data_IF_847408207406
#
_entry.id   IF_847408207406
#
_cell.length_a   1.000
_cell.length_b   1.000
_cell.length_c   1.000
_cell.angle_alpha   90.00
_cell.angle_beta   90.00
_cell.angle_gamma   90.00
#
_symmetry.space_group_name_H-M   'P 1'
#
loop_
_entity.id
_entity.type
_entity.pdbx_description
1 polymer ?
#
# COMPACT_ATOMS: atom_id res chain seq x y z
N UNK A 1 12.42 -27.56 -12.72
CA UNK A 1 12.29 -26.25 -13.01
C UNK A 1 11.40 -25.68 -11.61
N UNK A 2 12.23 -24.74 -11.13
CA UNK A 2 11.87 -24.09 -9.86
C UNK A 2 10.87 -23.36 -10.29
N UNK A 3 9.34 -23.00 -10.03
CA UNK A 3 8.20 -22.39 -9.91
C UNK A 3 9.15 -20.83 -9.60
N UNK A 4 8.51 -19.67 -10.54
CA UNK A 4 9.40 -18.30 -10.10
C UNK A 4 8.64 -17.99 -9.01
N UNK A 5 9.35 -17.44 -7.95
CA UNK A 5 9.05 -17.69 -6.59
C UNK A 5 8.40 -16.25 -6.42
N UNK A 6 6.65 -16.00 -5.95
CA UNK A 6 6.35 -15.27 -5.73
C UNK A 6 6.43 -14.09 -5.42
N UNK A 7 6.39 -12.73 -6.05
CA UNK A 7 7.04 -11.71 -5.08
C UNK A 7 6.04 -10.79 -4.85
N UNK A 8 4.98 -11.35 -3.47
CA UNK A 8 4.28 -10.76 -2.86
C UNK A 8 4.63 -10.03 -1.96
N UNK A 9 4.06 -9.11 -1.30
CA UNK A 9 3.67 -8.49 -0.33
C UNK A 9 2.28 -8.35 0.49
N UNK A 10 2.25 -8.61 1.55
CA UNK A 10 0.61 -8.04 2.63
C UNK A 10 0.90 -5.98 2.17
N UNK A 11 -0.52 -6.08 2.51
CA UNK A 11 -0.27 -4.65 2.88
C UNK A 11 -1.52 -4.30 3.67
N UNK A 12 -1.06 -3.59 4.56
CA UNK A 12 -1.77 -3.48 6.06
C UNK A 12 -1.90 -1.90 6.30
N UNK A 13 -2.81 -1.29 6.87
CA UNK A 13 -3.70 0.27 7.62
C UNK A 13 -2.85 0.15 8.62
N UNK A 14 -1.85 1.42 8.51
CA UNK A 14 -1.33 1.34 10.50
C UNK A 14 -1.98 2.78 11.18
N UNK A 15 -2.36 3.67 10.02
CA UNK A 15 -3.28 4.45 10.23
C UNK A 15 -3.34 4.91 9.11
N UNK A 16 -4.74 6.07 9.19
CA UNK A 16 -5.65 6.83 8.51
C UNK A 16 -6.27 7.99 9.10
N UNK A 17 -6.31 9.06 9.23
CA UNK A 17 -6.92 10.03 9.24
C UNK A 17 -7.16 11.13 7.76
N UNK A 18 -8.84 10.75 7.47
CA UNK A 18 -9.16 11.20 6.14
C UNK A 18 -10.14 12.02 6.31
N UNK A 19 -10.72 13.25 6.26
CA UNK A 19 -11.86 13.85 6.66
C UNK A 19 -12.87 13.81 5.70
N UNK A 20 -12.04 13.98 4.45
CA UNK A 20 -12.94 13.88 2.80
C UNK A 20 -12.22 12.88 1.89
N UNK A 21 -12.50 12.90 0.91
CA UNK A 21 -11.89 12.69 -0.13
C UNK A 21 -11.01 13.28 -1.11
N UNK A 22 -10.74 14.53 -0.40
CA UNK A 22 -9.83 15.80 -0.82
C UNK A 22 -9.22 16.02 -0.25
N UNK A 23 -9.01 15.56 1.46
CA UNK A 23 -8.30 15.59 2.45
C UNK A 23 -8.08 14.86 3.57
N UNK A 24 -6.91 14.08 3.39
CA UNK A 24 -6.39 13.19 3.91
C UNK A 24 -4.96 12.90 4.36
N UNK A 25 -5.03 11.73 5.26
CA UNK A 25 -3.78 10.96 5.07
C UNK A 25 -3.47 9.17 5.50
N UNK A 26 -2.89 8.63 5.12
CA UNK A 26 -2.83 7.17 5.46
C UNK A 26 -1.37 6.64 5.56
N UNK A 27 -1.26 5.62 6.64
CA UNK A 27 0.03 4.92 6.53
C UNK A 27 -0.27 3.73 6.52
N UNK A 28 0.47 3.10 5.13
CA UNK A 28 0.55 1.60 4.97
C UNK A 28 1.72 0.96 5.38
N UNK A 29 1.61 -0.09 6.06
CA UNK A 29 2.71 -1.27 6.50
C UNK A 29 3.00 -2.24 4.90
N UNK A 30 4.06 -2.63 4.62
CA UNK A 30 4.64 -3.03 3.71
C UNK A 30 4.68 -4.71 4.87
N UNK A 31 4.04 -5.66 4.25
CA UNK A 31 4.34 -6.98 5.26
C UNK A 31 4.96 -8.00 4.58
N UNK A 32 5.98 -8.61 5.00
CA UNK A 32 6.37 -9.57 4.31
C UNK A 32 7.07 -10.76 5.49
N UNK A 33 6.68 -12.10 5.54
CA UNK A 33 6.43 -13.16 6.29
C UNK A 33 6.29 -12.35 7.76
N UNK A 34 4.91 -12.00 8.03
CA UNK A 34 4.39 -11.53 9.56
C UNK A 34 5.35 -10.33 9.43
N UNK A 35 6.13 -10.06 8.79
CA UNK A 35 7.06 -8.71 9.70
C UNK A 35 6.77 -7.56 8.93
N UNK A 36 6.68 -6.46 9.25
CA UNK A 36 6.75 -4.93 8.63
C UNK A 36 8.26 -4.84 7.97
N UNK A 37 8.03 -4.76 6.66
CA UNK A 37 9.88 -4.54 5.96
C UNK A 37 9.57 -2.85 5.87
N UNK A 38 8.36 -2.51 5.33
CA UNK A 38 9.19 -0.69 5.23
C UNK A 38 7.28 -0.27 5.52
N UNK A 39 7.40 1.10 5.73
CA UNK A 39 6.12 2.01 5.98
C UNK A 39 6.02 2.66 4.56
N UNK A 40 4.63 3.07 3.97
CA UNK A 40 4.22 3.80 2.69
C UNK A 40 3.16 5.16 3.79
N UNK A 41 3.83 6.52 3.16
CA UNK A 41 3.30 7.70 3.97
C UNK A 41 2.61 8.23 3.01
N UNK A 42 1.05 8.45 2.91
CA UNK A 42 0.61 8.85 2.09
C UNK A 42 -0.37 10.45 2.51
N UNK A 43 -0.34 11.46 1.91
CA UNK A 43 -0.57 12.87 2.37
C UNK A 43 -1.30 13.17 1.17
N UNK A 44 -2.42 13.77 1.22
CA UNK A 44 -3.50 14.65 0.14
C UNK A 44 -3.98 15.84 0.74
N UNK A 45 -4.23 16.98 0.09
CA UNK A 45 -5.39 18.20 0.29
C UNK A 45 -5.83 18.53 -1.15
N UNK A 46 -6.49 19.69 -1.18
CA UNK A 46 -6.50 19.96 -1.92
C UNK A 46 -5.47 21.15 -3.24
N UNK A 47 -4.31 20.89 -3.07
CA UNK A 47 -3.36 21.89 -3.13
C UNK A 47 -2.01 20.84 -3.42
N UNK A 48 -1.81 19.75 -2.75
CA UNK A 48 -0.67 18.65 -3.15
C UNK A 48 -0.87 17.55 -2.98
N UNK A 49 -0.51 16.42 -3.79
CA UNK A 49 -0.22 15.31 -3.08
C UNK A 49 1.06 14.49 -2.33
N UNK A 50 1.34 13.88 -1.82
CA UNK A 50 2.80 13.90 -1.00
C UNK A 50 2.39 12.26 -1.24
N UNK A 51 4.00 11.59 -1.10
CA UNK A 51 3.88 10.10 -0.74
C UNK A 51 5.54 10.13 -0.30
N UNK A 52 5.53 8.80 0.56
CA UNK A 52 7.06 9.01 1.08
C UNK A 52 7.21 7.19 1.14
N UNK A 53 7.82 6.91 0.58
CA UNK A 53 8.39 5.74 1.19
C UNK A 53 9.66 5.30 2.51
N UNK A 54 9.59 4.81 3.56
CA UNK A 54 10.17 4.71 4.12
C UNK A 54 10.99 3.42 5.01
N UNK A 55 11.72 3.04 4.40
CA UNK A 55 12.44 2.00 4.64
C UNK A 55 13.97 2.24 3.76
N UNK A 56 14.51 0.83 3.87
CA UNK A 56 15.63 0.47 2.65
C UNK A 56 15.61 -0.40 1.63
N UNK A 57 15.22 0.24 0.26
CA UNK A 57 14.69 -0.59 -0.55
C UNK A 57 15.25 -1.66 -1.12
N UNK A 58 16.83 -1.49 -0.80
CA UNK A 58 17.34 -2.33 -1.85
C UNK A 58 17.74 -4.04 -0.90
N UNK A 59 17.00 -3.29 0.79
CA UNK A 59 17.17 -4.96 1.52
C UNK A 59 15.88 -5.66 1.73
N UNK A 60 14.85 -5.08 0.76
CA UNK A 60 13.20 -5.80 0.81
C UNK A 60 13.86 -6.83 0.59
N UNK A 61 13.09 -7.74 0.74
CA UNK A 61 12.86 -9.73 0.35
C UNK A 61 13.01 -9.69 -1.08
N UNK A 62 12.12 -8.76 -1.48
CA UNK A 62 12.21 -8.34 -3.60
C UNK A 62 12.10 -6.89 -3.12
N UNK A 63 13.60 -6.32 -3.18
CA UNK A 63 14.00 -4.76 -4.13
C UNK A 63 13.01 -4.33 -5.45
N UNK A 64 12.82 -3.05 -5.21
CA UNK A 64 11.81 -2.88 -5.93
C UNK A 64 11.71 -1.11 -5.99
N UNK A 65 11.91 -0.36 -7.27
CA UNK A 65 12.19 1.04 -6.83
C UNK A 65 11.09 1.96 -5.70
N UNK A 66 11.18 2.44 -5.06
CA UNK A 66 9.99 3.31 -4.22
C UNK A 66 8.53 3.63 -4.77
N UNK A 67 8.85 4.10 -5.38
CA UNK A 67 7.65 4.51 -6.65
C UNK A 67 6.88 3.35 -6.39
N UNK A 68 7.13 2.47 -7.44
CA UNK A 68 6.39 1.21 -7.38
C UNK A 68 6.15 0.93 -5.89
N UNK A 69 6.66 0.43 -5.28
CA UNK A 69 6.36 0.03 -4.09
C UNK A 69 5.04 1.23 -3.21
N UNK A 70 5.05 2.39 -3.54
CA UNK A 70 4.10 3.03 -3.37
C UNK A 70 2.83 3.34 -4.68
N UNK A 71 3.19 2.70 -5.42
CA UNK A 71 1.75 2.69 -6.47
C UNK A 71 0.56 1.62 -6.71
N UNK A 72 1.66 0.35 -6.08
CA UNK A 72 0.81 -0.89 -6.28
C UNK A 72 -0.09 -0.94 -5.10
N UNK A 73 0.53 -0.54 -3.93
CA UNK A 73 -1.35 -0.65 -2.85
C UNK A 73 -2.41 0.28 -3.03
N UNK A 74 -2.09 1.00 -3.70
CA UNK A 74 -2.80 1.79 -4.16
C UNK A 74 -3.90 1.89 -5.26
N UNK A 75 -3.27 1.06 -5.67
CA UNK A 75 -4.11 0.13 -6.91
C UNK A 75 -4.57 -0.98 -6.94
N UNK A 76 -3.99 -1.47 -5.61
CA UNK A 76 -4.81 -2.65 -5.34
C UNK A 76 -5.82 -2.14 -4.43
N UNK A 77 -5.95 -1.13 -3.83
CA UNK A 77 -7.18 -0.89 -2.56
C UNK A 77 -8.19 -0.07 -3.91
N UNK A 78 -8.11 0.34 -4.81
CA UNK A 78 -8.97 0.92 -6.17
C UNK A 78 -9.86 -0.09 -6.41
N UNK A 79 -8.90 -1.19 -6.68
CA UNK A 79 -9.40 -2.41 -7.71
C UNK A 79 -10.45 -3.20 -6.73
N UNK A 80 -10.06 -3.28 -5.30
CA UNK A 80 -10.97 -3.71 -4.37
C UNK A 80 -12.25 -2.72 -4.23
N UNK A 81 -12.00 -1.65 -3.97
CA UNK A 81 -13.11 -0.81 -3.72
C UNK A 81 -14.24 -0.69 -4.41
N UNK A 82 -15.48 -0.66 -3.63
CA UNK A 82 -17.02 -0.92 -4.02
C UNK A 82 -17.67 0.62 -3.19
N UNK A 83 -18.88 0.83 -4.15
CA UNK A 83 -19.96 1.85 -3.18
C UNK A 83 -19.87 1.66 -2.24
N UNK A 84 -20.10 0.34 -1.67
CA UNK A 84 -20.13 0.10 -0.11
C UNK A 84 -19.37 0.33 0.80
N UNK A 85 -18.01 0.80 0.13
CA UNK A 85 -17.12 1.73 1.08
C UNK A 85 -17.12 3.11 0.91
N UNK A 86 -16.80 3.66 2.14
CA UNK A 86 -17.20 5.85 2.33
C UNK A 86 -15.76 6.01 1.67
N UNK A 87 -14.63 5.30 2.45
CA UNK A 87 -13.28 5.45 2.38
C UNK A 87 -12.60 4.34 1.11
N UNK A 88 -11.29 4.86 0.99
CA UNK A 88 -10.69 3.90 0.39
C UNK A 88 -10.26 3.25 0.91
N UNK A 89 -9.98 3.41 2.65
CA UNK A 89 -9.09 2.62 3.70
C UNK A 89 -10.57 1.25 4.41
N UNK A 90 -11.39 1.60 3.85
CA UNK A 90 -12.55 0.31 4.33
C UNK A 90 -12.30 -0.54 3.43
N UNK A 91 -11.89 -0.82 2.15
CA UNK A 91 -11.43 -2.10 1.90
C UNK A 91 -10.77 -3.09 2.54
N UNK A 92 -9.60 -2.50 3.71
CA UNK A 92 -9.23 -3.33 4.68
C UNK A 92 -10.03 -3.90 5.79
N UNK A 93 -11.30 -3.53 5.65
CA UNK A 93 -12.39 -4.57 6.63
C UNK A 93 -12.99 -5.61 5.71
N UNK A 94 -13.08 -5.78 4.71
CA UNK A 94 -13.29 -7.19 3.84
C UNK A 94 -12.47 -8.00 3.21
N UNK A 95 -11.02 -7.09 2.83
CA UNK A 95 -10.54 -8.26 2.16
C UNK A 95 -8.97 -7.91 2.72
N UNK A 96 -8.39 -9.05 2.78
CA UNK A 96 -6.91 -8.97 2.99
C UNK A 96 -6.27 -8.09 1.40
N UNK A 97 -4.94 -7.44 1.89
CA UNK A 97 -4.84 -6.47 0.57
C UNK A 97 -3.40 -7.00 0.55
N UNK A 98 -2.67 -7.39 -1.27
CA UNK A 98 -1.59 -7.94 -1.33
C UNK A 98 -0.79 -7.16 -2.88
N UNK A 99 0.34 -6.61 -2.75
CA UNK A 99 0.90 -6.67 -4.06
C UNK A 99 1.49 -7.87 -4.87
N UNK A 100 1.61 -7.71 -5.81
CA UNK A 100 2.46 -8.70 -6.86
C UNK A 100 3.24 -7.96 -7.86
N UNK A 101 4.87 -7.85 -7.48
CA UNK A 101 5.89 -7.14 -8.06
C UNK A 101 6.34 -7.50 -9.83
N UNK A 102 5.55 -9.09 -9.99
CA UNK A 102 5.63 -9.56 -11.43
C UNK A 102 4.87 -9.24 -12.39
N UNK A 103 3.67 -8.52 -11.87
CA UNK A 103 2.91 -7.70 -12.86
C UNK A 103 2.63 -6.28 -13.13
#
# INVERSE_FOLDING_TARGET
MTSPATKIYGVTLLEADIRNPMDGSMTLGLIYDGERKAKLEYRWDAEAFTAVFHGHAPSLPFPAHPTELLQRPIAALYALKTDAHRLITDVFQDHPITIDLNK
#
